data_IF_046703690732
#
_entry.id   IF_046703690732
#
_cell.length_a   1.000
_cell.length_b   1.000
_cell.length_c   1.000
_cell.angle_alpha   90.00
_cell.angle_beta   90.00
_cell.angle_gamma   90.00
#
_symmetry.space_group_name_H-M   'P 1'
#
loop_
_entity.id
_entity.type
_entity.pdbx_description
1 polymer ?
#
# COMPACT_ATOMS: atom_id res chain seq x y z
N UNK A 1 7.71 2.72 -16.37
CA UNK A 1 8.47 3.21 -15.00
C UNK A 1 7.83 2.54 -13.95
N UNK A 2 7.99 2.03 -13.09
CA UNK A 2 7.24 2.09 -12.05
C UNK A 2 8.38 1.75 -10.78
N UNK A 3 7.77 2.75 -9.48
CA UNK A 3 8.58 3.11 -8.78
C UNK A 3 7.92 2.74 -7.33
N UNK A 4 8.50 2.19 -5.96
CA UNK A 4 7.32 2.22 -5.10
C UNK A 4 8.19 2.95 -4.19
N UNK A 5 7.22 3.31 -3.08
CA UNK A 5 7.50 3.80 -1.74
C UNK A 5 7.49 2.96 -1.03
N UNK A 6 7.87 2.27 -0.44
CA UNK A 6 7.69 0.79 0.67
C UNK A 6 7.70 1.09 1.78
N UNK A 7 8.14 2.65 2.38
CA UNK A 7 7.66 3.54 3.61
C UNK A 7 6.10 4.17 4.00
N UNK A 8 5.82 4.66 2.32
CA UNK A 8 4.23 4.93 2.59
C UNK A 8 3.38 3.84 2.30
N UNK A 9 3.84 3.23 1.43
CA UNK A 9 2.88 1.89 0.86
C UNK A 9 2.00 2.36 -0.45
N UNK A 10 2.75 3.13 -1.13
CA UNK A 10 2.37 3.70 -2.55
C UNK A 10 3.31 3.31 -3.43
N UNK A 11 2.93 3.13 -4.90
CA UNK A 11 3.28 3.14 -5.95
C UNK A 11 3.05 4.14 -7.28
N UNK A 12 4.02 4.45 -7.89
CA UNK A 12 3.52 5.22 -9.03
C UNK A 12 4.11 4.38 -10.82
N UNK A 13 3.71 5.02 -11.22
CA UNK A 13 3.69 4.51 -12.70
C UNK A 13 3.90 5.45 -13.86
N UNK A 14 4.75 5.64 -14.51
CA UNK A 14 4.83 6.19 -15.75
C UNK A 14 5.02 5.84 -16.97
N UNK A 15 4.77 6.01 -18.21
CA UNK A 15 4.96 5.15 -19.21
C UNK A 15 5.50 7.16 -19.85
N UNK A 16 6.62 6.85 -20.54
CA UNK A 16 7.49 7.50 -21.45
C UNK A 16 7.33 9.11 -21.03
N UNK A 17 7.87 9.10 -19.92
CA UNK A 17 7.68 10.16 -18.66
C UNK A 17 6.16 10.95 -18.19
N UNK A 18 5.26 9.96 -18.42
CA UNK A 18 3.90 10.69 -18.10
C UNK A 18 3.40 9.89 -17.06
N UNK A 19 2.56 10.25 -16.16
CA UNK A 19 1.61 9.12 -15.35
C UNK A 19 0.89 8.41 -15.88
N UNK A 20 0.90 6.81 -15.55
CA UNK A 20 0.15 6.04 -16.06
C UNK A 20 -1.33 6.05 -15.26
N UNK A 21 -2.44 6.24 -15.68
CA UNK A 21 -3.38 6.79 -15.28
C UNK A 21 -4.69 5.78 -15.86
N UNK A 22 -5.10 4.93 -14.64
CA UNK A 22 -5.51 3.61 -14.83
C UNK A 22 -5.22 2.69 -14.94
N UNK A 23 -4.16 2.07 -14.84
CA UNK A 23 -3.06 0.95 -14.63
C UNK A 23 -3.80 -0.03 -13.36
N UNK A 24 -3.75 -0.99 -14.03
CA UNK A 24 -4.55 -2.14 -12.76
C UNK A 24 -3.74 -2.65 -11.57
N UNK A 25 -3.99 -2.59 -11.03
CA UNK A 25 -3.08 -3.24 -9.49
C UNK A 25 -3.88 -3.82 -8.74
N UNK A 26 -3.51 -5.44 -8.59
CA UNK A 26 -3.60 -6.26 -7.60
C UNK A 26 -2.88 -6.41 -6.53
N UNK A 27 -3.50 -6.87 -5.41
CA UNK A 27 -2.51 -7.06 -4.10
C UNK A 27 -3.03 -8.06 -3.54
N UNK A 28 -1.53 -9.25 -3.39
CA UNK A 28 -2.41 -10.35 -2.47
C UNK A 28 -1.01 -10.08 -0.77
N UNK A 29 -1.84 -10.46 -0.36
CA UNK A 29 -0.80 -10.51 1.68
C UNK A 29 -1.20 -11.90 2.00
N UNK A 30 0.27 -12.33 2.40
CA UNK A 30 1.14 -13.22 3.39
C UNK A 30 1.14 -13.05 4.57
N UNK A 31 1.41 -13.84 5.36
CA UNK A 31 1.22 -13.52 7.23
C UNK A 31 2.27 -14.73 7.07
N UNK A 32 3.58 -14.27 7.67
CA UNK A 32 4.29 -15.80 7.70
C UNK A 32 4.26 -17.43 7.23
N UNK A 33 4.71 -17.71 5.76
CA UNK A 33 4.49 -18.88 5.82
C UNK A 33 3.36 -19.16 5.13
N UNK A 34 1.93 -18.03 5.39
CA UNK A 34 0.31 -19.12 5.14
C UNK A 34 0.34 -18.65 3.50
N UNK A 35 -0.38 -18.97 2.99
CA UNK A 35 -0.58 -18.82 1.70
C UNK A 35 -0.97 -17.41 1.02
N UNK A 36 -0.53 -16.80 0.17
CA UNK A 36 -0.68 -15.46 -0.02
C UNK A 36 -2.84 -15.62 0.01
N UNK A 37 -2.95 -14.39 0.50
CA UNK A 37 -4.70 -14.04 -0.31
C UNK A 37 -4.59 -13.00 -0.93
N UNK A 38 -6.10 -12.46 -0.74
CA UNK A 38 -6.32 -11.44 -1.88
C UNK A 38 -6.88 -10.53 -0.75
N UNK A 39 -6.01 -9.10 -0.84
CA UNK A 39 -5.55 -8.13 -0.08
C UNK A 39 -6.79 -6.71 -0.62
N UNK A 40 -6.09 -6.29 -1.61
CA UNK A 40 -7.09 -5.39 -2.59
C UNK A 40 -6.21 -5.04 -4.12
N UNK A 41 -7.38 -4.26 -4.78
CA UNK A 41 -6.99 -4.15 -6.18
C UNK A 41 -7.70 -2.41 -5.96
N UNK A 42 -7.57 -2.48 -7.40
CA UNK A 42 -7.73 -1.18 -8.23
C UNK A 42 -7.24 -0.89 -9.13
N UNK A 43 -7.33 0.79 -9.90
CA UNK A 43 -6.46 1.81 -10.30
C UNK A 43 -5.34 2.76 -10.34
N UNK A 44 -4.54 3.06 -10.92
CA UNK A 44 -4.03 4.25 -10.36
C UNK A 44 -4.79 5.10 -10.50
N UNK A 45 -4.54 6.04 -10.34
CA UNK A 45 -4.98 7.76 -10.14
C UNK A 45 -4.50 8.65 -11.57
N UNK A 46 -5.10 9.70 -11.59
CA UNK A 46 -4.22 10.84 -12.47
C UNK A 46 -2.90 11.57 -12.58
N UNK A 47 -2.65 10.87 -11.28
CA UNK A 47 -1.13 11.24 -11.03
C UNK A 47 -0.33 9.61 -11.40
N UNK A 48 -0.76 8.98 -11.70
CA UNK A 48 -0.39 7.44 -11.78
C UNK A 48 -0.22 6.76 -10.39
N UNK A 49 -0.86 7.13 -9.75
CA UNK A 49 -0.09 6.74 -8.16
C UNK A 49 -1.14 5.74 -7.41
N UNK A 50 -1.02 4.39 -7.15
CA UNK A 50 -1.73 3.46 -6.66
C UNK A 50 -1.35 3.31 -4.77
N UNK A 51 -2.29 3.35 -3.77
CA UNK A 51 -1.72 3.13 -2.45
C UNK A 51 -2.43 1.55 -2.33
N UNK A 52 -1.33 0.72 -2.45
CA UNK A 52 -1.64 -0.87 -2.38
C UNK A 52 -1.50 -1.03 -0.93
N UNK A 53 -1.67 -0.28 0.00
CA UNK A 53 -1.82 -0.87 1.77
C UNK A 53 -2.55 -0.51 2.48
N UNK A 54 -3.61 0.64 2.09
CA UNK A 54 -4.48 0.83 2.58
C UNK A 54 -5.76 0.34 2.70
N UNK A 55 -6.82 -0.03 3.41
CA UNK A 55 -8.11 -0.37 3.28
C UNK A 55 -9.18 0.27 3.91
N UNK A 56 -10.24 0.11 3.79
CA UNK A 56 -11.29 0.99 4.47
C UNK A 56 -11.83 -0.22 5.42
N UNK A 57 -11.17 -0.82 6.33
CA UNK A 57 -11.44 -1.54 7.19
C UNK A 57 -10.85 -1.04 8.66
N UNK A 58 -11.60 -1.13 9.52
CA UNK A 58 -11.28 -1.16 10.76
C UNK A 58 -10.51 -1.70 11.68
N UNK A 59 -9.68 -2.85 11.06
CA UNK A 59 -8.44 -3.26 11.83
C UNK A 59 -7.60 -3.54 9.90
N UNK A 60 -5.94 -3.37 10.01
CA UNK A 60 -5.83 -4.01 8.98
C UNK A 60 -5.28 -5.75 9.25
N UNK A 61 -5.18 -6.28 8.12
CA UNK A 61 -5.29 -7.79 8.19
C UNK A 61 -3.37 -7.83 8.32
N UNK A 62 -2.81 -6.90 7.79
CA UNK A 62 -1.26 -6.88 7.64
C UNK A 62 -0.92 -6.73 9.43
N UNK A 63 0.62 -7.51 9.47
CA UNK A 63 1.47 -7.38 10.77
C UNK A 63 2.84 -7.21 10.01
N UNK A 64 3.65 -6.85 10.46
CA UNK A 64 5.18 -6.79 10.65
C UNK A 64 6.02 -7.92 10.10
N UNK A 65 5.16 -9.00 9.97
CA UNK A 65 5.73 -9.91 8.99
C UNK A 65 5.31 -10.37 7.92
N UNK A 66 4.03 -9.34 7.35
CA UNK A 66 3.44 -9.50 6.44
C UNK A 66 4.20 -9.39 5.06
N UNK A 67 4.26 -10.30 4.45
CA UNK A 67 4.75 -10.10 2.67
C UNK A 67 3.91 -9.31 1.72
N UNK A 68 4.01 -8.71 0.84
CA UNK A 68 2.83 -8.44 -0.33
C UNK A 68 3.28 -9.09 -1.56
N UNK A 69 2.52 -9.37 -2.27
CA UNK A 69 2.60 -9.59 -3.77
C UNK A 69 1.80 -8.74 -4.61
N UNK A 70 2.07 -7.53 -5.24
CA UNK A 70 1.42 -6.47 -6.14
C UNK A 70 2.23 -6.81 -7.64
N UNK A 71 0.35 -7.52 -8.09
CA UNK A 71 0.69 -7.13 -9.50
C UNK A 71 0.34 -5.96 -10.10
N UNK A 72 0.94 -5.28 -11.35
CA UNK A 72 0.38 -4.42 -11.78
C UNK A 72 0.33 -4.48 -13.56
N UNK A 73 -0.29 -4.03 -13.86
CA UNK A 73 -0.85 -4.48 -15.09
C UNK A 73 -0.85 -2.95 -16.37
N UNK A 74 0.02 -2.73 -17.13
CA UNK A 74 -0.24 -1.79 -18.03
C UNK A 74 -0.88 -1.98 -18.74
N UNK A 75 -1.30 -1.16 -19.90
CA UNK A 75 -2.00 -1.03 -21.36
C UNK A 75 -0.51 -1.40 -22.55
N UNK A 76 0.53 -0.30 -22.19
CA UNK A 76 1.72 -0.23 -22.91
C UNK A 76 2.25 -0.98 -22.22
N UNK A 77 2.69 -1.05 -21.51
CA UNK A 77 4.10 -1.97 -21.00
C UNK A 77 3.97 -2.98 -20.24
N UNK A 78 2.78 -3.28 -20.22
CA UNK A 78 2.64 -5.11 -20.07
C UNK A 78 2.38 -5.45 -18.28
N UNK A 79 2.66 -6.67 -17.89
CA UNK A 79 2.97 -6.65 -16.77
C UNK A 79 3.97 -6.91 -15.67
N UNK A 80 3.97 -6.52 -14.54
CA UNK A 80 4.72 -6.83 -13.37
C UNK A 80 3.96 -7.13 -12.38
N UNK A 81 5.16 -8.55 -11.56
CA UNK A 81 4.82 -7.98 -10.01
C UNK A 81 5.78 -8.18 -9.21
N UNK A 82 5.72 -7.59 -8.47
CA UNK A 82 7.00 -7.08 -7.21
C UNK A 82 6.23 -7.90 -5.51
N UNK A 83 7.41 -8.72 -5.11
CA UNK A 83 7.01 -8.96 -3.36
C UNK A 83 7.84 -7.87 -2.56
N UNK A 84 7.02 -7.47 -1.78
CA UNK A 84 7.71 -6.58 -0.30
C UNK A 84 7.25 -6.85 0.44
N UNK A 85 8.09 -6.64 1.54
CA UNK A 85 7.74 -6.47 2.61
C UNK A 85 6.31 -5.10 3.45
N UNK A 86 5.28 -5.95 4.40
CA UNK A 86 4.52 -4.96 4.59
C UNK A 86 5.06 -3.73 5.42
N UNK A 87 4.44 -1.94 4.70
CA UNK A 87 4.88 -0.67 5.32
C UNK A 87 4.77 -1.05 6.85
N UNK A 88 5.86 -0.65 7.70
CA UNK A 88 5.82 0.37 9.32
C UNK A 88 4.31 0.72 9.11
N UNK A 89 3.29 -0.13 10.06
CA UNK A 89 1.99 0.02 10.24
C UNK A 89 1.45 1.07 11.34
N UNK A 90 2.60 1.65 11.87
CA UNK A 90 2.70 2.53 13.11
C UNK A 90 4.00 3.91 12.39
N UNK A 91 3.00 5.04 12.39
CA UNK A 91 4.05 5.91 12.25
C UNK A 91 4.62 6.40 13.92
N UNK A 92 6.08 5.69 14.27
CA UNK A 92 6.74 6.25 15.16
C UNK A 92 7.28 7.57 15.70
N UNK A 93 6.25 8.65 14.42
CA UNK A 93 6.98 9.66 14.54
C UNK A 93 5.54 10.71 15.68
N UNK A 94 4.61 9.89 15.10
CA UNK A 94 3.64 10.47 15.61
C UNK A 94 3.15 10.69 17.24
N UNK A 95 3.43 12.18 18.13
CA UNK A 95 3.38 11.38 19.75
C UNK A 95 2.57 10.61 19.84
N UNK A 96 2.51 9.82 20.82
CA UNK A 96 1.09 9.31 21.35
C UNK A 96 0.26 10.22 22.27
N UNK A 97 -0.98 9.47 22.06
CA UNK A 97 -2.42 10.99 21.89
C UNK A 97 -2.33 11.25 23.39
N UNK A 98 -1.93 10.61 24.42
CA UNK A 98 -2.19 10.30 25.59
C UNK A 98 -1.43 11.71 26.29
N UNK A 99 -0.62 12.66 26.24
CA UNK A 99 -0.21 14.03 26.57
C UNK A 99 -1.15 14.96 26.40
N UNK A 100 -2.24 14.72 25.83
CA UNK A 100 -3.61 15.89 25.98
C UNK A 100 -4.05 16.42 27.07
N UNK A 101 -3.79 17.42 27.88
CA UNK A 101 -4.08 17.62 28.97
C UNK A 101 -5.29 18.49 29.33
N UNK A 102 -6.50 17.29 29.79
CA UNK A 102 -8.13 18.02 30.05
C UNK A 102 -8.93 17.26 29.59
N UNK A 103 -8.94 16.04 30.71
CA UNK A 103 -10.20 15.25 31.15
C UNK A 103 -10.35 15.28 32.89
N UNK A 104 -9.88 16.31 33.29
CA UNK A 104 -10.67 16.11 34.36
C UNK A 104 -11.39 16.91 34.86
N UNK A 105 -13.19 16.40 35.08
CA UNK A 105 -13.83 17.16 35.37
C UNK A 105 -15.38 16.87 34.66
N UNK A 106 -16.26 15.75 35.18
CA UNK A 106 -17.22 15.69 35.12
C UNK A 106 -17.65 14.78 36.04
#
# INVERSE_FOLDING_TARGET
EVSFDEKVGTLSIADAGKPAMGAYVKVFASSSGGAPKFYKDGYTDCLGVFDYVSLNAKRSPLNEHSRLAVLVVTKESGALVRVLPAPPLTRSDLRPAEDAPGAAGA
#
